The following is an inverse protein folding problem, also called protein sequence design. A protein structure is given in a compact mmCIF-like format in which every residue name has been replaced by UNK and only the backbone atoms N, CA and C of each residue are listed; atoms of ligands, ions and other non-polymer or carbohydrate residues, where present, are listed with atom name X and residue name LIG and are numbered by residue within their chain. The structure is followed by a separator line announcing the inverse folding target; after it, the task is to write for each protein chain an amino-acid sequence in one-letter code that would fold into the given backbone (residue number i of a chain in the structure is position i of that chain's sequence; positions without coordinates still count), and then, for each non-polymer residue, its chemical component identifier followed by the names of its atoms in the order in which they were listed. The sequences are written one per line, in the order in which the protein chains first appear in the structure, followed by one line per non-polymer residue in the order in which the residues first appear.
data_IF_344328786603
#
_entry.id   IF_344328786603
#
_cell.length_a   1.000
_cell.length_b   1.000
_cell.length_c   1.000
_cell.angle_alpha   90.00
_cell.angle_beta   90.00
_cell.angle_gamma   90.00
#
_symmetry.space_group_name_H-M   'P 1'
#
loop_
_entity.id
_entity.type
_entity.pdbx_description
1 polymer ?
#
# COMPACT_ATOMS: atom_id res chain seq x y z
N UNK A 1 -5.24 -18.88 -18.14
CA UNK A 1 -5.70 -17.88 -18.08
C UNK A 1 -5.41 -16.74 -17.61
N UNK A 2 -4.54 -15.58 -17.87
CA UNK A 2 -4.26 -14.49 -16.98
C UNK A 2 -5.59 -14.34 -16.29
N UNK A 3 -5.51 -14.37 -15.04
CA UNK A 3 -6.17 -13.77 -13.66
C UNK A 3 -5.87 -12.01 -13.87
N UNK A 4 -6.70 -10.88 -14.28
CA UNK A 4 -6.36 -9.72 -14.16
C UNK A 4 -7.10 -9.38 -13.06
N UNK A 5 -6.06 -9.13 -11.67
CA UNK A 5 -6.45 -8.25 -10.70
C UNK A 5 -6.64 -6.95 -11.13
N UNK A 6 -7.78 -6.10 -10.47
CA UNK A 6 -7.74 -4.95 -10.08
C UNK A 6 -7.37 -4.59 -9.47
N UNK A 7 -6.51 -3.46 -9.26
CA UNK A 7 -5.82 -2.63 -7.95
C UNK A 7 -6.03 -0.98 -7.87
N UNK A 8 -6.24 -0.80 -6.89
CA UNK A 8 -5.75 1.05 -6.89
C UNK A 8 -4.86 1.49 -6.46
N UNK A 9 -4.26 2.34 -7.37
CA UNK A 9 -2.97 2.94 -6.64
C UNK A 9 -3.15 4.38 -6.47
N UNK A 10 -2.70 4.71 -5.72
CA UNK A 10 -2.46 5.88 -5.05
C UNK A 10 -1.17 6.52 -4.81
N UNK A 11 -1.13 7.92 -5.57
CA UNK A 11 0.19 8.67 -4.99
C UNK A 11 -0.17 9.54 -3.64
N UNK A 12 0.30 9.48 -2.59
CA UNK A 12 0.12 10.41 -1.06
C UNK A 12 0.65 11.51 -1.88
N UNK A 13 -0.68 12.81 -2.36
CA UNK A 13 -0.14 14.18 -2.31
C UNK A 13 -1.81 14.87 -1.79
N UNK A 14 -2.00 15.31 -1.38
CA UNK A 14 -3.10 16.19 -0.72
C UNK A 14 -4.31 16.51 -1.50
N UNK A 15 -4.30 15.44 -2.84
CA UNK A 15 -5.75 15.79 -3.11
C UNK A 15 -6.01 14.05 -3.57
N UNK A 16 -7.58 13.61 -3.16
CA UNK A 16 -8.17 12.02 -3.39
C UNK A 16 -7.65 11.90 -5.04
N UNK A 17 -6.88 11.60 -5.60
CA UNK A 17 -6.74 11.05 -7.04
C UNK A 17 -5.87 9.54 -6.59
N UNK A 18 -7.21 8.47 -6.80
CA UNK A 18 -6.99 6.89 -7.06
C UNK A 18 -7.18 6.90 -8.59
N UNK A 19 -6.40 5.96 -9.19
CA UNK A 19 -6.40 5.23 -9.99
C UNK A 19 -6.11 4.10 -10.36
N UNK A 20 -7.72 3.59 -10.81
CA UNK A 20 -7.69 1.66 -11.35
C UNK A 20 -6.48 1.42 -12.22
N UNK A 21 -5.90 0.72 -11.95
CA UNK A 21 -4.83 -0.37 -13.32
C UNK A 21 -5.16 -1.85 -13.04
N UNK A 22 -4.46 -2.22 -14.31
CA UNK A 22 -4.54 -3.72 -14.72
C UNK A 22 -3.33 -4.03 -14.10
N UNK A 23 -2.96 -5.14 -13.46
CA UNK A 23 -1.72 -5.67 -12.85
C UNK A 23 -1.69 -7.07 -13.67
N UNK A 24 -0.05 -7.37 -13.50
CA UNK A 24 0.37 -8.99 -13.75
C UNK A 24 0.06 -9.87 -12.28
N UNK A 25 1.12 -10.78 -13.16
CA UNK A 25 0.96 -11.56 -11.75
C UNK A 25 1.94 -11.12 -11.05
N UNK A 26 2.90 -10.36 -11.04
CA UNK A 26 3.68 -9.72 -9.87
C UNK A 26 3.27 -9.61 -9.10
N UNK A 27 1.84 -9.40 -8.76
CA UNK A 27 1.32 -8.30 -7.78
C UNK A 27 0.15 -9.95 -6.87
N UNK A 28 0.75 -10.10 -5.79
CA UNK A 28 0.11 -10.59 -4.38
C UNK A 28 -1.21 -10.96 -4.86
N UNK A 29 -2.30 -12.17 -4.90
CA UNK A 29 -3.98 -11.74 -5.29
C UNK A 29 -4.66 -10.96 -4.03
N UNK A 30 -4.07 -11.17 -2.86
CA UNK A 30 -4.47 -10.98 -1.67
C UNK A 30 -4.41 -8.79 -2.01
N UNK A 31 -3.37 -8.46 -2.83
CA UNK A 31 -3.13 -7.16 -2.57
C UNK A 31 -4.34 -6.13 -2.70
N UNK A 32 -5.21 -5.23 -2.00
CA UNK A 32 -5.83 -4.14 -2.74
C UNK A 32 -5.63 -2.95 -2.81
N UNK A 33 -4.27 -2.81 -2.66
CA UNK A 33 -3.87 -1.17 -3.22
C UNK A 33 -1.93 -1.54 -3.00
N UNK A 34 -1.39 -0.61 -4.12
CA UNK A 34 0.31 -0.86 -4.34
C UNK A 34 0.54 0.65 -3.97
N UNK A 35 1.63 0.45 -2.87
CA UNK A 35 1.80 2.52 -2.96
C UNK A 35 3.68 2.75 -2.72
N UNK A 36 3.44 3.54 -3.38
CA UNK A 36 5.02 3.49 -3.73
C UNK A 36 5.11 5.25 -2.64
N UNK A 37 6.95 4.20 -2.02
CA UNK A 37 7.21 4.74 -0.77
C UNK A 37 7.85 5.89 -1.41
N UNK A 38 7.74 7.25 -0.19
CA UNK A 38 8.09 8.31 -0.52
C UNK A 38 8.87 8.76 1.05
N UNK A 39 10.45 8.60 1.03
CA UNK A 39 11.28 8.81 1.92
C UNK A 39 12.28 7.58 2.49
N UNK A 40 13.04 8.09 3.42
CA UNK A 40 14.24 6.78 3.66
C UNK A 40 13.84 6.27 5.41
N UNK A 41 12.89 6.26 5.91
CA UNK A 41 12.66 6.24 7.64
C UNK A 41 12.66 5.20 7.91
N UNK A 42 12.03 3.99 6.64
CA UNK A 42 11.69 2.79 6.90
C UNK A 42 13.09 1.89 6.33
N UNK A 43 13.89 2.28 6.36
CA UNK A 43 15.42 1.42 6.34
C UNK A 43 15.76 0.84 7.30
N UNK A 44 16.20 -0.29 7.35
CA UNK A 44 16.90 -1.02 5.78
C UNK A 44 15.70 -1.65 5.10
N UNK A 45 14.79 -2.25 5.68
CA UNK A 45 13.83 -3.36 5.61
C UNK A 45 13.19 -2.52 4.41
N UNK A 46 12.89 -0.83 4.17
CA UNK A 46 12.23 -0.53 3.31
C UNK A 46 12.71 0.74 2.20
N UNK A 47 13.24 0.58 0.69
CA UNK A 47 13.66 1.67 0.23
C UNK A 47 13.02 3.10 -0.45
N UNK A 48 13.37 4.27 -0.59
CA UNK A 48 13.21 5.32 -0.87
C UNK A 48 12.65 5.38 -2.49
N UNK A 49 11.51 5.08 -2.66
CA UNK A 49 11.10 4.81 -4.04
C UNK A 49 10.69 2.89 -4.43
N UNK A 50 10.56 2.19 -3.51
CA UNK A 50 10.42 1.05 -3.37
C UNK A 50 8.37 1.07 -3.60
N UNK A 51 8.26 -0.06 -4.76
CA UNK A 51 6.47 -0.37 -4.63
C UNK A 51 6.51 -1.39 -3.45
N UNK A 52 5.35 -1.14 -2.60
CA UNK A 52 4.98 -2.13 -1.40
C UNK A 52 3.45 -2.13 -1.36
N UNK A 53 3.08 -3.94 -1.68
CA UNK A 53 2.13 -4.26 -2.02
C UNK A 53 1.00 -4.27 -0.38
N UNK A 54 0.00 -3.72 -0.34
CA UNK A 54 -1.26 -3.73 0.97
C UNK A 54 -2.25 -4.34 0.43
N UNK A 55 -2.42 -5.21 1.41
CA UNK A 55 -4.11 -5.99 1.56
C UNK A 55 -4.85 -5.18 2.89
N UNK A 56 -6.15 -4.60 2.66
CA UNK A 56 -7.01 -4.09 3.41
C UNK A 56 -7.67 -5.27 4.38
N UNK A 57 -7.70 -4.99 5.71
CA UNK A 57 -8.12 -5.88 6.65
C UNK A 57 -8.41 -4.97 7.60
N UNK A 58 -9.14 -5.30 8.92
CA UNK A 58 -9.59 -5.25 9.95
C UNK A 58 -9.10 -5.83 11.57
N UNK A 59 -8.09 -6.87 10.90
CA UNK A 59 -7.50 -7.54 11.80
C UNK A 59 -5.68 -6.93 12.33
N UNK A 60 -4.88 -7.11 13.07
CA UNK A 60 -3.45 -6.27 13.23
C UNK A 60 -3.27 -7.45 14.00
N UNK A 61 -2.21 -7.88 13.72
CA UNK A 61 -1.10 -9.03 14.62
C UNK A 61 -0.03 -8.04 14.77
N UNK A 62 0.58 -8.33 16.50
CA UNK A 62 2.19 -7.91 16.15
C UNK A 62 3.29 -8.01 15.60
N UNK A 63 4.01 -7.04 15.29
CA UNK A 63 5.10 -7.08 13.72
C UNK A 63 5.01 -6.94 13.07
N UNK A 64 3.78 -6.50 12.67
CA UNK A 64 2.93 -6.18 11.43
C UNK A 64 2.95 -4.78 11.20
N UNK A 65 3.22 -4.43 9.86
CA UNK A 65 3.20 -2.52 9.75
C UNK A 65 1.42 -2.28 9.18
N UNK A 66 1.05 -1.71 9.54
CA UNK A 66 -0.14 -0.95 9.45
C UNK A 66 -0.40 0.32 8.67
N UNK A 67 -1.18 0.77 7.61
CA UNK A 67 -1.69 2.14 7.31
C UNK A 67 -3.09 2.07 8.04
N UNK A 68 -3.19 3.39 8.46
CA UNK A 68 -4.12 3.23 9.23
C UNK A 68 -4.95 5.15 8.66
N UNK A 69 -6.08 4.80 8.54
CA UNK A 69 -7.26 6.23 8.31
C UNK A 69 -7.53 6.88 9.55
N UNK A 70 -7.15 8.20 10.16
CA UNK A 70 -7.51 8.70 11.25
C UNK A 70 -8.23 9.76 10.81
N UNK A 71 -9.84 10.09 10.92
CA UNK A 71 -9.96 11.19 10.47
C UNK A 71 -9.67 12.22 8.94
N UNK A 72 -9.82 11.08 8.07
CA UNK A 72 -9.42 11.80 6.75
C UNK A 72 -7.89 11.98 6.38
N UNK A 73 -6.83 11.70 7.27
CA UNK A 73 -5.53 11.73 7.28
C UNK A 73 -4.98 9.87 7.28
N UNK A 74 -4.11 9.87 6.69
CA UNK A 74 -3.01 8.34 6.68
C UNK A 74 -1.92 8.73 7.92
N UNK A 75 -2.02 7.91 8.80
CA UNK A 75 -1.11 7.56 9.53
C UNK A 75 -0.49 6.35 9.58
N UNK A 76 1.28 6.29 9.69
CA UNK A 76 1.69 5.18 9.89
C UNK A 76 2.32 4.84 11.55
N UNK A 77 1.64 3.71 11.53
CA UNK A 77 2.05 3.17 12.96
C UNK A 77 2.64 1.75 13.05
N UNK A 78 3.53 1.82 13.83
CA UNK A 78 4.43 0.68 14.24
C UNK A 78 4.10 0.30 15.88
N UNK A 79 3.40 -1.55 15.83
CA UNK A 79 3.47 -1.84 17.09
C UNK A 79 4.23 -3.13 17.07
#
# INVERSE_FOLDING_TARGET
MLSTNTIHYSEIHYSDAHKIVIVGSEVPDKASFGIKLNGNNMKPRYMNGQMVWVYRTTEFYDSNIGIFYLDGQAEERME
#
